data_IF_280696255973
#
_entry.id   IF_280696255973
#
_cell.length_a   1.000
_cell.length_b   1.000
_cell.length_c   1.000
_cell.angle_alpha   90.00
_cell.angle_beta   90.00
_cell.angle_gamma   90.00
#
_symmetry.space_group_name_H-M   'P 1'
#
loop_
_entity.id
_entity.type
_entity.pdbx_description
1 polymer ?
#
# COMPACT_ATOMS: atom_id res chain seq x y z
N UNK A 1 18.66 28.17 22.52
CA UNK A 1 18.21 27.02 23.46
C UNK A 1 17.65 25.96 22.26
N UNK A 2 18.13 24.75 23.18
CA UNK A 2 18.11 23.45 23.21
C UNK A 2 16.72 23.13 22.48
N UNK A 3 16.16 22.90 21.11
CA UNK A 3 14.79 22.04 21.66
C UNK A 3 14.70 21.08 22.31
N UNK A 4 15.54 20.09 22.74
CA UNK A 4 14.64 19.21 23.80
C UNK A 4 14.10 19.75 25.28
N UNK A 5 15.09 20.83 25.11
CA UNK A 5 15.04 22.04 26.55
C UNK A 5 13.32 22.50 26.28
N UNK A 6 13.42 22.81 25.49
CA UNK A 6 12.07 23.47 25.32
C UNK A 6 11.49 22.57 24.95
N UNK A 7 11.15 21.20 24.71
CA UNK A 7 10.07 20.41 24.61
C UNK A 7 10.19 20.15 25.96
N UNK A 8 11.02 19.05 27.05
CA UNK A 8 10.89 19.52 28.02
C UNK A 8 10.36 20.42 29.42
N UNK A 9 10.32 21.19 28.77
CA UNK A 9 9.88 22.20 29.98
C UNK A 9 8.17 22.32 29.39
N UNK A 10 7.75 22.18 28.73
CA UNK A 10 6.40 21.99 28.33
C UNK A 10 5.88 20.53 28.65
N UNK A 11 6.56 19.62 29.29
CA UNK A 11 6.34 18.04 29.49
C UNK A 11 6.03 17.43 28.71
N UNK A 12 7.10 17.64 27.28
CA UNK A 12 7.27 17.08 26.22
C UNK A 12 8.67 16.11 25.84
N UNK A 13 8.14 14.70 26.04
CA UNK A 13 9.92 13.88 26.05
C UNK A 13 10.19 13.72 24.91
N UNK A 14 9.69 13.71 23.72
CA UNK A 14 10.41 13.96 22.40
C UNK A 14 9.61 14.51 21.34
N UNK A 15 10.49 15.21 20.60
CA UNK A 15 9.65 15.91 19.06
C UNK A 15 8.54 14.90 18.64
N UNK A 16 7.51 15.74 18.91
CA UNK A 16 6.43 14.82 18.25
C UNK A 16 6.27 15.07 16.54
N UNK A 17 7.12 16.00 16.05
CA UNK A 17 6.61 16.80 14.22
C UNK A 17 7.95 16.19 14.08
N UNK A 18 8.98 15.49 14.20
CA UNK A 18 10.48 15.46 13.76
C UNK A 18 10.36 14.85 12.45
N UNK A 19 9.24 13.50 12.22
CA UNK A 19 8.98 12.59 11.24
C UNK A 19 7.67 13.28 10.55
N UNK A 20 8.13 13.04 9.13
CA UNK A 20 6.36 13.71 8.07
C UNK A 20 6.33 12.26 7.49
N UNK A 21 6.88 11.21 7.19
CA UNK A 21 6.60 9.98 6.78
C UNK A 21 6.34 9.40 7.44
N UNK A 22 4.98 8.25 7.34
CA UNK A 22 3.96 7.70 8.15
C UNK A 22 4.78 6.22 7.94
N UNK A 23 5.43 5.70 7.12
CA UNK A 23 6.21 4.88 7.60
C UNK A 23 7.65 4.40 8.22
N UNK A 24 8.52 5.91 8.05
CA UNK A 24 9.13 5.86 9.52
C UNK A 24 9.18 6.22 10.63
N UNK A 25 7.96 7.29 10.87
CA UNK A 25 7.37 7.44 11.93
C UNK A 25 6.82 7.11 13.02
N UNK A 26 7.61 6.97 14.17
CA UNK A 26 7.75 6.23 15.12
C UNK A 26 6.50 6.70 16.18
N UNK A 27 6.27 8.20 16.34
CA UNK A 27 5.48 8.29 17.08
C UNK A 27 4.11 7.92 16.65
N UNK A 28 3.56 7.99 15.02
CA UNK A 28 2.28 7.90 14.66
C UNK A 28 2.01 6.01 15.17
N UNK A 29 3.51 5.33 14.17
CA UNK A 29 2.94 3.73 15.07
C UNK A 29 3.01 3.38 16.14
N UNK A 30 3.33 3.62 17.13
CA UNK A 30 3.04 3.35 18.40
C UNK A 30 2.20 4.27 19.03
N UNK A 31 1.83 5.03 18.70
CA UNK A 31 1.13 6.03 20.12
C UNK A 31 0.29 6.96 19.61
N UNK A 32 -0.25 7.33 17.98
CA UNK A 32 -1.10 7.87 17.45
C UNK A 32 -2.37 7.32 15.83
N UNK A 33 -2.40 5.35 16.19
CA UNK A 33 -2.99 4.93 14.95
C UNK A 33 -4.52 4.92 15.55
N UNK A 34 -4.99 5.68 16.27
CA UNK A 34 -6.12 5.57 16.81
C UNK A 34 -6.62 7.13 15.88
N UNK A 35 -5.98 8.15 15.51
CA UNK A 35 -6.27 8.98 15.15
C UNK A 35 -6.95 9.00 13.65
N UNK A 36 -7.99 8.98 13.76
CA UNK A 36 -8.46 8.92 12.31
C UNK A 36 -9.18 9.92 11.63
N UNK A 37 -9.21 9.98 10.26
CA UNK A 37 -9.56 10.86 9.33
C UNK A 37 -10.93 10.74 8.92
N UNK A 38 -11.74 11.86 8.98
CA UNK A 38 -13.42 12.53 8.99
C UNK A 38 -13.81 10.47 8.16
N UNK A 39 -12.93 10.72 7.06
CA UNK A 39 -13.39 9.92 5.77
C UNK A 39 -12.97 8.45 5.52
N UNK A 40 -12.90 8.20 7.72
CA UNK A 40 -12.05 6.37 7.78
C UNK A 40 -13.28 5.66 7.56
N UNK A 41 -14.49 6.41 8.11
CA UNK A 41 -15.52 4.94 7.98
C UNK A 41 -16.10 4.66 6.26
N UNK A 42 -15.55 5.73 5.52
CA UNK A 42 -15.89 5.04 4.25
C UNK A 42 -14.87 4.56 3.53
N UNK A 43 -13.80 4.76 4.16
CA UNK A 43 -12.68 4.19 3.72
C UNK A 43 -12.45 3.05 4.36
N UNK A 44 -12.67 2.51 5.58
CA UNK A 44 -12.64 1.26 6.00
C UNK A 44 -13.80 0.37 6.01
N UNK A 45 -14.34 0.99 6.01
CA UNK A 45 -16.06 0.03 5.89
C UNK A 45 -16.13 -1.56 6.85
N UNK A 46 -16.89 -2.33 6.44
CA UNK A 46 -17.05 -3.70 7.60
C UNK A 46 -15.72 -4.48 7.16
N UNK A 47 -14.68 -5.20 7.70
CA UNK A 47 -14.24 -6.16 7.54
C UNK A 47 -14.70 -7.23 7.19
N UNK A 48 -15.98 -8.18 7.99
CA UNK A 48 -16.66 -8.70 7.76
C UNK A 48 -16.97 -8.82 6.48
N UNK A 49 -17.29 -7.51 5.56
CA UNK A 49 -17.86 -7.56 3.88
C UNK A 49 -16.73 -6.83 3.40
N UNK A 50 -15.67 -7.21 2.92
CA UNK A 50 -14.66 -6.40 2.50
C UNK A 50 -15.15 -5.78 1.34
N UNK A 51 -15.40 -4.13 0.98
CA UNK A 51 -15.96 -3.55 -0.06
C UNK A 51 -15.12 -2.60 -0.34
N UNK A 52 -14.77 -2.57 -1.58
CA UNK A 52 -14.00 -1.52 -2.27
C UNK A 52 -13.92 -0.08 -2.40
N UNK A 53 -13.08 0.68 -2.41
CA UNK A 53 -12.73 1.79 -1.63
C UNK A 53 -11.78 2.45 -2.67
N UNK A 54 -11.96 3.83 -2.97
CA UNK A 54 -11.04 4.71 -3.96
C UNK A 54 -11.02 5.96 -3.42
N UNK A 55 -9.54 6.25 -3.16
CA UNK A 55 -9.79 7.55 -2.00
C UNK A 55 -8.26 7.78 -2.25
N UNK A 56 -8.78 9.64 -3.08
CA UNK A 56 -8.03 10.43 -3.59
C UNK A 56 -7.39 11.33 -2.60
N UNK A 57 -5.78 11.60 -3.01
CA UNK A 57 -5.48 12.41 -1.62
C UNK A 57 -4.34 13.08 -2.25
N UNK A 58 -3.73 14.55 -2.20
CA UNK A 58 -2.61 15.27 -2.25
C UNK A 58 -1.32 14.22 -1.69
N UNK A 59 0.16 14.32 -1.83
CA UNK A 59 1.08 14.72 -1.45
C UNK A 59 0.98 15.11 0.25
N UNK A 60 0.98 14.00 0.72
CA UNK A 60 1.12 14.15 2.29
C UNK A 60 -0.39 14.36 3.07
N UNK A 61 -1.24 14.53 2.07
CA UNK A 61 -2.76 14.29 2.87
C UNK A 61 -2.59 12.57 3.74
N UNK A 62 -1.96 12.23 4.16
CA UNK A 62 -2.02 10.63 4.81
C UNK A 62 -2.39 9.59 4.34
N UNK A 63 -2.53 9.85 3.22
CA UNK A 63 -2.66 8.51 2.55
C UNK A 63 -1.99 6.49 3.01
N UNK A 64 -0.52 7.11 3.19
CA UNK A 64 -0.03 6.18 3.71
C UNK A 64 -0.03 5.91 4.89
N UNK A 65 -0.41 6.76 5.88
CA UNK A 65 -0.98 6.72 7.32
C UNK A 65 -2.56 6.00 7.59
N UNK A 66 -3.10 6.31 6.63
CA UNK A 66 -4.63 5.50 6.42
C UNK A 66 -4.53 3.93 5.68
N UNK A 67 -3.68 3.76 5.17
CA UNK A 67 -3.04 2.37 4.96
C UNK A 67 -2.91 1.60 6.11
N UNK A 68 -1.70 2.02 6.38
CA UNK A 68 -1.33 1.58 8.28
C UNK A 68 -2.49 1.64 9.42
N UNK A 69 -3.14 2.71 9.58
CA UNK A 69 -4.54 2.31 9.92
C UNK A 69 -5.62 1.28 9.76
N UNK A 70 -5.69 0.99 8.36
CA UNK A 70 -6.27 -0.21 8.01
C UNK A 70 -6.17 -1.64 8.04
N UNK A 71 -4.60 -1.62 7.92
CA UNK A 71 -4.11 -2.78 8.29
C UNK A 71 -4.10 -3.14 10.00
N UNK A 72 -3.84 -2.23 10.47
CA UNK A 72 -3.83 -1.94 12.08
C UNK A 72 -5.08 -2.54 12.65
N UNK A 73 -6.36 -1.95 12.45
CA UNK A 73 -7.49 -1.93 12.46
C UNK A 73 -7.77 -3.43 12.09
N UNK A 74 -7.51 -4.10 10.69
CA UNK A 74 -7.80 -5.31 10.43
C UNK A 74 -7.16 -6.89 11.29
N UNK A 75 -5.67 -6.27 11.90
CA UNK A 75 -5.06 -6.59 12.60
C UNK A 75 -5.81 -7.13 13.97
N UNK A 76 -6.03 -5.96 14.48
CA UNK A 76 -7.46 -6.13 15.89
C UNK A 76 -8.28 -6.53 15.81
N UNK A 77 -9.10 -6.74 14.67
CA UNK A 77 -10.33 -7.56 14.30
C UNK A 77 -9.66 -9.12 14.47
N UNK A 78 -8.80 -9.01 13.70
CA UNK A 78 -8.76 -10.53 13.56
C UNK A 78 -8.60 -10.99 14.81
N UNK A 79 -7.41 -10.93 15.68
CA UNK A 79 -7.05 -10.84 17.34
C UNK A 79 -8.38 -10.93 17.88
N UNK A 80 -9.61 -10.22 17.69
CA UNK A 80 -10.91 -10.49 18.93
C UNK A 80 -11.56 -11.53 18.30
N UNK A 81 -10.93 -11.85 16.75
CA UNK A 81 -12.22 -12.98 16.26
C UNK A 81 -11.67 -14.42 16.56
N UNK A 82 -12.36 -15.14 17.02
CA UNK A 82 -12.26 -16.58 17.67
C UNK A 82 -11.59 -17.44 16.17
N UNK A 83 -11.04 -18.48 16.17
CA UNK A 83 -10.10 -19.19 15.15
C UNK A 83 -10.99 -19.72 14.22
N UNK A 84 -11.95 -19.91 14.77
CA UNK A 84 -12.82 -21.37 14.44
C UNK A 84 -14.19 -20.78 14.62
N UNK A 85 -14.31 -19.62 14.31
CA UNK A 85 -15.60 -18.76 14.44
C UNK A 85 -16.67 -19.31 12.62
N UNK A 86 -17.70 -19.78 12.78
CA UNK A 86 -18.90 -20.08 11.14
C UNK A 86 -19.20 -19.16 11.40
N UNK A 87 -19.77 -17.85 9.98
CA UNK A 87 -18.60 -18.20 9.21
C UNK A 87 -16.87 -17.21 9.58
N UNK A 88 -15.91 -17.95 9.11
CA UNK A 88 -14.83 -17.34 9.38
C UNK A 88 -14.76 -15.33 9.61
N UNK A 89 -14.61 -14.75 10.23
CA UNK A 89 -14.64 -13.50 10.29
C UNK A 89 -13.26 -13.08 10.51
N UNK A 90 -12.08 -13.70 10.52
CA UNK A 90 -10.81 -13.10 9.96
C UNK A 90 -10.33 -12.37 8.67
N UNK A 91 -10.26 -11.44 8.33
CA UNK A 91 -9.51 -10.86 6.72
C UNK A 91 -7.61 -10.86 6.73
N UNK A 92 -7.93 -11.68 5.49
CA UNK A 92 -6.31 -11.60 4.85
C UNK A 92 -6.05 -10.45 4.69
N UNK A 93 -4.93 -9.85 4.89
CA UNK A 93 -4.36 -8.33 4.46
C UNK A 93 -3.20 -8.94 3.29
N UNK A 94 -3.49 -7.99 2.02
CA UNK A 94 -2.67 -8.20 0.82
C UNK A 94 -1.79 -6.84 0.47
N UNK A 95 -0.90 -6.78 1.41
CA UNK A 95 0.09 -5.21 0.83
C UNK A 95 0.43 -4.90 -0.82
N UNK A 96 -0.23 -4.26 -1.59
CA UNK A 96 0.17 -4.18 -2.92
C UNK A 96 0.94 -2.68 -3.01
N UNK A 97 1.78 -2.40 -2.65
CA UNK A 97 2.46 -0.61 -2.71
C UNK A 97 4.08 -0.98 -3.20
N UNK A 98 4.54 -1.79 -3.18
CA UNK A 98 5.76 -1.83 -3.79
C UNK A 98 5.99 -2.38 -5.08
N UNK A 99 5.74 -1.41 -6.29
CA UNK A 99 5.71 -1.74 -7.69
C UNK A 99 7.04 -2.18 -8.22
N UNK A 100 8.67 -1.56 -7.41
CA UNK A 100 9.65 -1.38 -8.25
C UNK A 100 9.71 -3.05 -8.84
N UNK A 101 9.59 -3.77 -7.46
CA UNK A 101 10.25 -5.27 -8.19
C UNK A 101 9.13 -5.66 -9.37
N UNK A 102 7.81 -5.48 -9.54
CA UNK A 102 7.23 -6.22 -10.25
C UNK A 102 7.31 -5.39 -11.86
N UNK A 103 7.40 -4.36 -11.96
CA UNK A 103 7.81 -3.47 -13.41
C UNK A 103 8.96 -3.69 -13.34
N UNK A 104 9.74 -3.78 -12.79
CA UNK A 104 11.55 -4.39 -13.01
C UNK A 104 11.62 -5.92 -13.95
N UNK A 105 10.85 -6.77 -13.19
CA UNK A 105 10.96 -8.06 -13.75
C UNK A 105 9.49 -7.89 -15.26
N UNK A 106 8.66 -7.00 -15.35
CA UNK A 106 7.96 -6.85 -16.34
C UNK A 106 8.81 -6.16 -17.37
N UNK A 107 9.30 -5.23 -17.46
CA UNK A 107 10.43 -4.48 -18.36
C UNK A 107 11.47 -5.45 -19.07
N UNK A 108 11.89 -5.88 -18.38
CA UNK A 108 12.85 -7.05 -18.49
C UNK A 108 12.73 -8.21 -19.79
N UNK A 109 11.16 -8.64 -19.70
CA UNK A 109 10.24 -9.25 -20.28
C UNK A 109 9.90 -8.33 -21.53
N UNK A 110 9.70 -7.37 -21.57
CA UNK A 110 9.68 -6.77 -22.71
C UNK A 110 10.76 -6.87 -24.09
N UNK A 111 10.80 -6.93 -25.15
CA UNK A 111 12.02 -6.33 -25.73
C UNK A 111 12.67 -5.43 -25.65
N UNK A 112 14.13 -5.06 -25.51
CA UNK A 112 14.84 -4.56 -25.39
C UNK A 112 14.74 -3.10 -25.60
N UNK A 113 13.83 -2.64 -26.83
CA UNK A 113 13.30 -1.36 -27.10
C UNK A 113 12.40 -1.09 -26.79
N UNK A 114 11.24 -1.59 -26.36
CA UNK A 114 10.02 -1.32 -25.49
C UNK A 114 10.60 -1.07 -23.30
N UNK A 115 11.23 -1.87 -23.57
CA UNK A 115 11.78 -2.42 -21.54
C UNK A 115 12.92 -0.86 -21.57
N UNK A 116 13.02 -0.19 -22.61
CA UNK A 116 14.25 1.23 -21.90
C UNK A 116 13.50 2.29 -21.93
N UNK A 117 11.52 2.19 -22.45
CA UNK A 117 10.96 3.13 -22.60
C UNK A 117 9.76 3.01 -21.50
N UNK A 118 9.85 3.85 -20.77
CA UNK A 118 8.69 3.48 -19.59
C UNK A 118 7.25 3.78 -20.12
N UNK A 119 7.08 4.93 -20.84
CA UNK A 119 5.85 4.86 -21.69
C UNK A 119 5.25 3.32 -22.30
N UNK A 120 5.88 3.14 -22.96
CA UNK A 120 6.00 1.96 -23.97
C UNK A 120 5.90 0.74 -23.01
N UNK A 121 6.62 0.94 -21.35
CA UNK A 121 6.38 -0.16 -20.31
C UNK A 121 4.48 -0.65 -20.33
N UNK A 122 4.22 1.08 -19.89
CA UNK A 122 3.20 1.37 -18.58
C UNK A 122 1.63 0.28 -19.87
N UNK A 123 2.10 1.29 -21.46
CA UNK A 123 1.55 0.97 -22.37
C UNK A 123 0.87 -0.46 -22.66
N UNK A 124 1.43 -1.57 -22.23
CA UNK A 124 1.32 -2.77 -21.99
C UNK A 124 1.26 -3.30 -20.78
N UNK A 125 0.83 -2.46 -19.66
CA UNK A 125 0.40 -3.39 -18.52
C UNK A 125 -0.98 -3.12 -18.48
N UNK A 126 -1.27 -4.64 -18.63
CA UNK A 126 -2.81 -4.44 -18.18
C UNK A 126 -3.27 -5.12 -16.32
N UNK A 127 -4.57 -5.02 -16.65
CA UNK A 127 -5.34 -5.79 -15.20
C UNK A 127 -4.76 -7.23 -14.38
N UNK A 128 -4.26 -7.88 -15.50
CA UNK A 128 -3.96 -9.03 -15.57
C UNK A 128 -2.87 -9.40 -15.09
N UNK A 129 -1.91 -8.27 -15.12
CA UNK A 129 -0.49 -8.22 -14.73
C UNK A 129 -0.34 -7.72 -13.19
N UNK A 130 -1.63 -6.57 -12.67
CA UNK A 130 -1.90 -6.81 -11.36
C UNK A 130 -2.74 -7.98 -10.82
N UNK A 131 -3.21 -8.83 -11.35
CA UNK A 131 -3.42 -10.41 -10.78
C UNK A 131 -2.47 -11.20 -10.49
N UNK A 132 -1.98 -11.15 -11.58
CA UNK A 132 -0.54 -11.92 -11.26
C UNK A 132 0.60 -11.32 -9.96
N UNK A 133 0.38 -9.79 -9.81
CA UNK A 133 1.13 -9.38 -8.81
C UNK A 133 0.39 -9.71 -7.53
N UNK A 134 -0.54 -9.31 -7.28
CA UNK A 134 -1.51 -9.48 -6.19
C UNK A 134 -1.80 -11.22 -5.48
N UNK A 135 -2.00 -11.63 -6.84
CA UNK A 135 -1.54 -13.62 -6.16
C UNK A 135 -0.23 -13.75 -5.85
N UNK A 136 1.18 -13.51 -6.47
CA UNK A 136 2.02 -13.37 -5.87
C UNK A 136 2.67 -13.06 -4.57
N UNK A 137 1.75 -12.07 -4.28
CA UNK A 137 2.33 -11.70 -2.58
C UNK A 137 1.61 -12.24 -1.79
N UNK A 138 0.42 -12.45 -2.27
CA UNK A 138 -0.67 -13.30 -1.08
C UNK A 138 0.01 -14.23 -1.04
N UNK A 139 -0.18 -15.60 -2.13
CA UNK A 139 0.43 -16.73 -2.03
C UNK A 139 2.01 -16.78 -1.65
N UNK A 140 3.12 -15.81 -1.91
CA UNK A 140 4.13 -16.16 -1.42
C UNK A 140 3.86 -16.05 0.39
N UNK A 141 3.34 -14.84 1.13
CA UNK A 141 2.90 -14.27 2.48
C UNK A 141 2.30 -15.56 3.18
N UNK A 142 1.42 -16.00 2.63
CA UNK A 142 0.59 -17.49 2.55
C UNK A 142 1.57 -18.43 2.69
N UNK A 143 2.71 -18.65 2.01
CA UNK A 143 3.30 -19.86 1.80
C UNK A 143 5.12 -19.58 3.44
N UNK A 144 5.06 -18.30 3.55
CA UNK A 144 5.81 -17.84 4.47
C UNK A 144 5.37 -17.85 6.14
N UNK A 145 3.81 -17.47 5.94
CA UNK A 145 3.47 -17.82 7.44
C UNK A 145 2.97 -19.34 7.71
N UNK A 146 2.77 -20.20 6.20
CA UNK A 146 2.34 -21.96 7.12
C UNK A 146 4.07 -22.11 6.77
N UNK A 147 5.03 -21.53 6.24
CA UNK A 147 6.29 -22.31 6.23
C UNK A 147 7.11 -21.93 7.52
N UNK A 148 6.99 -21.72 8.83
CA UNK A 148 7.43 -22.03 10.38
C UNK A 148 6.65 -23.75 10.85
N UNK A 149 5.41 -24.40 10.16
CA UNK A 149 4.57 -25.60 10.92
C UNK A 149 4.89 -26.64 9.91
N UNK A 150 5.48 -26.43 8.58
CA UNK A 150 5.88 -27.43 7.70
C UNK A 150 7.23 -27.80 7.34
N UNK A 151 8.07 -27.56 7.93
CA UNK A 151 9.72 -27.77 7.44
C UNK A 151 9.93 -28.97 8.89
N UNK A 152 9.72 -29.46 9.97
CA UNK A 152 9.52 -30.33 10.82
C UNK A 152 8.69 -31.44 10.63
N UNK A 153 8.57 -32.25 9.46
CA UNK A 153 7.76 -33.27 9.61
C UNK A 153 7.66 -34.04 8.72
N UNK A 154 8.55 -33.67 7.35
CA UNK A 154 8.40 -34.45 6.01
C UNK A 154 9.94 -34.47 5.15
N UNK A 155 10.42 -35.15 5.78
CA UNK A 155 11.83 -36.11 5.58
C UNK A 155 12.00 -37.55 6.51
N UNK A 156 10.88 -38.48 6.25
CA UNK A 156 11.18 -39.83 6.18
C UNK A 156 10.96 -40.81 5.37
N UNK A 157 11.69 -41.85 4.85
CA UNK A 157 11.72 -43.16 4.60
C UNK A 157 10.86 -43.50 2.98
N UNK A 158 11.28 -43.63 1.60
CA UNK A 158 11.04 -44.99 1.24
C UNK A 158 12.41 -45.53 1.11
N UNK A 159 13.36 -46.24 1.50
CA UNK A 159 13.89 -47.24 0.71
C UNK A 159 13.33 -48.07 0.27
N UNK A 160 13.99 -48.50 -1.41
CA UNK A 160 13.78 -49.88 -2.10
C UNK A 160 13.83 -49.73 -3.42
N UNK A 161 14.77 -49.93 -3.91
CA UNK A 161 15.05 -50.41 -5.12
C UNK A 161 16.40 -50.92 -5.84
N UNK A 162 16.78 -52.16 -5.30
CA UNK A 162 17.85 -52.89 -5.84
C UNK A 162 17.18 -53.74 -6.79
N UNK A 163 17.66 -53.94 -8.11
CA UNK A 163 17.73 -54.86 -9.01
C UNK A 163 18.29 -54.51 -10.61
N UNK A 164 19.38 -54.55 -11.01
CA UNK A 164 20.52 -54.30 -12.12
C UNK A 164 20.06 -54.81 -13.57
N UNK A 165 18.72 -55.03 -13.72
CA UNK A 165 18.44 -55.48 -15.05
C UNK A 165 17.03 -54.66 -15.70
N UNK A 166 16.59 -53.05 -15.51
CA UNK A 166 15.86 -52.23 -16.12
C UNK A 166 16.66 -51.68 -17.25
N UNK A 167 17.89 -51.80 -17.27
CA UNK A 167 18.77 -50.56 -18.31
C UNK A 167 18.80 -51.21 -20.00
N UNK A 168 17.80 -52.00 -20.03
CA UNK A 168 17.70 -52.89 -21.64
C UNK A 168 16.30 -52.68 -21.76
N UNK A 169 15.11 -51.82 -21.24
CA UNK A 169 14.36 -51.32 -21.60
C UNK A 169 14.14 -49.49 -21.67
N UNK A 170 15.46 -49.20 -21.26
CA UNK A 170 15.34 -48.00 -20.99
C UNK A 170 15.84 -46.83 -22.23
N UNK A 171 15.26 -47.27 -23.57
CA UNK A 171 15.45 -46.53 -25.04
C UNK A 171 14.11 -46.25 -24.98
N UNK A 172 13.01 -47.29 -24.82
CA UNK A 172 11.47 -47.11 -25.48
C UNK A 172 11.02 -46.24 -24.41
N UNK A 173 10.70 -46.18 -22.89
CA UNK A 173 10.60 -46.08 -21.88
C UNK A 173 10.35 -44.59 -21.74
N UNK A 174 11.15 -44.09 -22.24
CA UNK A 174 11.42 -42.10 -22.63
C UNK A 174 10.53 -41.49 -23.40
N UNK A 175 10.10 -42.21 -24.48
CA UNK A 175 8.67 -41.31 -25.19
C UNK A 175 7.72 -40.82 -24.47
N UNK A 176 7.27 -41.29 -23.32
CA UNK A 176 6.05 -41.03 -22.45
C UNK A 176 6.49 -39.49 -21.48
N UNK A 177 7.72 -39.70 -21.13
CA UNK A 177 8.67 -38.68 -20.40
C UNK A 177 9.42 -37.77 -21.60
N UNK A 178 9.94 -37.82 -22.52
CA UNK A 178 9.74 -36.34 -23.45
C UNK A 178 8.29 -35.73 -23.94
N UNK A 179 7.43 -36.50 -24.34
CA UNK A 179 6.22 -36.40 -24.60
C UNK A 179 5.81 -35.34 -23.62
N UNK A 180 5.50 -35.51 -22.51
CA UNK A 180 5.13 -34.89 -20.95
C UNK A 180 6.34 -33.82 -20.71
N UNK A 181 7.68 -33.59 -20.91
CA UNK A 181 8.30 -32.59 -20.64
C UNK A 181 8.11 -31.95 -22.11
N UNK A 182 7.94 -32.29 -23.13
CA UNK A 182 7.88 -31.24 -24.56
C UNK A 182 6.19 -30.92 -24.37
N UNK A 183 4.94 -31.35 -23.93
CA UNK A 183 4.12 -30.84 -23.49
C UNK A 183 4.33 -29.54 -22.17
N UNK A 184 4.74 -30.04 -21.43
CA UNK A 184 5.01 -29.05 -20.14
C UNK A 184 6.27 -28.14 -19.97
N UNK A 185 7.01 -27.81 -21.36
CA UNK A 185 7.98 -27.11 -22.04
C UNK A 185 7.06 -26.22 -23.02
N UNK A 186 5.99 -26.54 -23.12
CA UNK A 186 5.09 -25.85 -24.03
C UNK A 186 4.42 -25.15 -23.39
N UNK A 187 3.63 -25.34 -22.37
CA UNK A 187 3.00 -25.10 -21.40
C UNK A 187 3.45 -23.62 -20.64
N UNK A 188 4.42 -24.15 -20.20
CA UNK A 188 5.72 -23.40 -19.42
C UNK A 188 6.05 -22.16 -20.36
N UNK A 189 5.77 -22.24 -21.26
CA UNK A 189 6.39 -21.34 -22.29
C UNK A 189 5.46 -20.63 -22.79
N UNK A 190 3.86 -21.34 -22.87
CA UNK A 190 2.65 -20.10 -22.94
C UNK A 190 2.61 -19.66 -21.41
N UNK A 191 2.62 -20.37 -19.99
CA UNK A 191 2.84 -19.31 -19.32
C UNK A 191 3.80 -18.15 -18.88
N UNK A 192 4.63 -18.29 -19.10
CA UNK A 192 6.27 -17.02 -19.35
C UNK A 192 5.72 -16.07 -20.38
N UNK A 193 5.13 -16.68 -20.73
CA UNK A 193 4.94 -15.40 -22.10
C UNK A 193 3.49 -14.95 -21.70
N UNK A 194 2.71 -14.90 -20.69
CA UNK A 194 1.79 -14.56 -20.04
C UNK A 194 1.71 -13.91 -19.00
N UNK A 195 2.80 -14.71 -18.06
CA UNK A 195 3.14 -14.18 -16.78
C UNK A 195 3.82 -13.55 -16.45
N UNK A 196 4.00 -11.66 -16.76
CA UNK A 196 5.62 -10.73 -17.02
C UNK A 196 5.97 -10.81 -15.79
N UNK A 197 5.25 -10.89 -14.12
CA UNK A 197 5.85 -10.35 -12.94
C UNK A 197 6.02 -10.74 -12.04
N UNK A 198 6.11 -12.10 -12.30
CA UNK A 198 6.55 -13.34 -11.25
C UNK A 198 7.84 -13.33 -11.26
N UNK A 199 8.69 -13.36 -9.90
CA UNK A 199 10.00 -13.63 -9.95
C UNK A 199 10.04 -15.44 -10.22
N UNK A 200 11.44 -15.40 -11.26
CA UNK A 200 11.33 -17.08 -11.45
C UNK A 200 13.20 -17.68 -11.26
N UNK A 201 12.96 -18.07 -10.15
CA UNK A 201 14.58 -18.73 -10.13
C UNK A 201 14.93 -20.20 -10.33
N UNK A 202 13.76 -20.85 -10.55
CA UNK A 202 13.89 -22.50 -11.39
C UNK A 202 12.96 -21.93 -12.32
N UNK A 203 12.88 -22.95 -13.73
CA UNK A 203 12.59 -23.54 -14.67
C UNK A 203 11.45 -23.62 -14.37
N UNK A 204 10.34 -22.92 -15.15
CA UNK A 204 8.54 -23.67 -14.47
C UNK A 204 8.61 -24.59 -15.73
N UNK A 205 9.44 -24.98 -16.33
CA UNK A 205 9.32 -26.65 -16.54
C UNK A 205 9.44 -27.71 -15.49
N UNK A 206 10.42 -27.27 -14.94
CA UNK A 206 11.02 -27.93 -14.00
C UNK A 206 9.87 -27.87 -12.90
N UNK A 207 9.14 -26.85 -12.16
CA UNK A 207 8.19 -27.25 -11.45
C UNK A 207 7.42 -28.01 -12.05
N UNK A 208 6.41 -27.82 -13.17
CA UNK A 208 5.30 -27.93 -14.09
C UNK A 208 5.31 -29.91 -14.28
N UNK A 209 7.03 -30.42 -14.39
CA UNK A 209 7.27 -31.95 -14.48
C UNK A 209 7.39 -32.30 -12.73
N UNK A 210 6.94 -31.55 -11.86
CA UNK A 210 7.07 -31.76 -10.43
C UNK A 210 5.38 -32.72 -10.21
N UNK A 211 4.36 -31.94 -11.46
CA UNK A 211 2.87 -32.23 -10.90
C UNK A 211 3.04 -33.55 -11.89
N UNK A 212 1.85 -33.81 -11.42
CA UNK A 212 0.79 -34.89 -11.56
C UNK A 212 -0.04 -34.54 -12.90
N UNK A 213 -0.18 -35.54 -14.06
CA UNK A 213 -0.87 -34.91 -15.65
C UNK A 213 -2.48 -34.30 -14.92
N UNK A 214 -3.22 -35.32 -13.96
CA UNK A 214 -4.42 -35.11 -13.96
C UNK A 214 -4.82 -34.15 -12.96
N UNK A 215 -3.40 -33.71 -11.92
CA UNK A 215 -3.39 -32.36 -11.10
C UNK A 215 -3.64 -31.19 -11.78
N UNK A 216 -3.12 -31.30 -13.09
CA UNK A 216 -3.15 -30.55 -13.91
C UNK A 216 -4.28 -29.81 -15.25
N UNK A 217 -4.79 -30.91 -15.48
CA UNK A 217 -5.54 -31.15 -16.58
C UNK A 217 -6.93 -30.12 -16.79
N UNK A 218 -7.18 -29.82 -15.14
CA UNK A 218 -8.11 -29.01 -14.90
C UNK A 218 -8.05 -27.51 -13.87
N UNK A 219 -6.64 -26.64 -13.94
CA UNK A 219 -5.62 -26.02 -13.54
C UNK A 219 -6.57 -25.01 -14.81
N UNK A 220 -6.91 -23.63 -13.93
CA UNK A 220 -7.13 -22.61 -15.07
C UNK A 220 -5.34 -21.79 -15.27
N UNK A 221 -4.58 -22.46 -15.56
CA UNK A 221 -3.35 -22.05 -15.74
C UNK A 221 -3.62 -20.75 -16.78
N UNK A 222 -2.94 -19.35 -16.30
CA UNK A 222 -2.43 -18.49 -17.34
C UNK A 222 -1.64 -18.63 -18.60
N UNK A 223 -1.95 -19.62 -20.06
CA UNK A 223 -1.77 -19.80 -20.81
C UNK A 223 -1.71 -18.95 -22.17
N UNK A 224 -2.73 -18.36 -21.75
CA UNK A 224 -3.72 -17.35 -22.73
C UNK A 224 -3.88 -16.00 -22.21
N UNK A 225 -3.75 -14.57 -23.09
CA UNK A 225 -3.82 -13.45 -23.10
C UNK A 225 -5.28 -13.29 -22.46
N UNK A 226 -6.14 -13.71 -21.14
CA UNK A 226 -7.16 -13.51 -20.60
C UNK A 226 -7.37 -13.38 -19.10
N UNK A 227 -8.27 -12.96 -18.54
CA UNK A 227 -8.26 -12.73 -17.52
C UNK A 227 -9.30 -13.62 -16.62
N UNK A 228 -9.96 -14.87 -17.32
CA UNK A 228 -10.71 -15.42 -16.13
C UNK A 228 -10.04 -16.67 -15.80
N UNK A 229 -9.27 -17.44 -16.15
CA UNK A 229 -8.09 -18.48 -16.01
C UNK A 229 -7.40 -17.77 -14.21
N UNK A 230 -7.11 -16.05 -14.50
CA UNK A 230 -6.91 -15.55 -13.06
C UNK A 230 -7.78 -15.71 -11.77
N UNK A 231 -8.90 -14.89 -12.54
CA UNK A 231 -10.26 -15.16 -11.56
C UNK A 231 -10.42 -16.34 -11.20
N UNK A 232 -10.28 -17.51 -11.61
CA UNK A 232 -10.72 -18.62 -11.18
C UNK A 232 -9.11 -19.00 -10.17
N UNK A 233 -8.23 -18.90 -10.55
CA UNK A 233 -6.80 -19.14 -9.39
C UNK A 233 -7.53 -17.66 -8.24
N UNK A 234 -7.58 -16.51 -7.84
CA UNK A 234 -8.01 -15.72 -6.86
C UNK A 234 -8.89 -16.39 -6.30
N UNK A 235 -10.45 -17.32 -6.91
CA UNK A 235 -11.00 -17.71 -5.98
C UNK A 235 -10.93 -19.22 -5.48
N UNK A 236 -9.69 -19.79 -5.90
CA UNK A 236 -8.78 -20.66 -5.50
C UNK A 236 -8.25 -20.26 -4.15
N UNK A 237 -7.62 -19.42 -4.34
CA UNK A 237 -6.84 -18.69 -3.19
C UNK A 237 -7.98 -18.52 -2.19
N UNK A 238 -8.73 -17.47 -2.19
CA UNK A 238 -9.87 -17.59 -1.33
C UNK A 238 -10.34 -18.51 -0.85
N UNK A 239 -10.64 -19.57 -1.24
CA UNK A 239 -11.15 -20.79 -0.83
C UNK A 239 -10.09 -21.98 -0.06
N UNK A 240 -8.74 -21.50 -0.19
CA UNK A 240 -7.37 -21.92 0.85
C UNK A 240 -7.98 -21.13 2.21
N UNK A 241 -7.85 -20.01 1.86
CA UNK A 241 -8.31 -18.70 3.00
C UNK A 241 -8.97 -19.21 3.69
N UNK A 242 -10.02 -19.20 3.16
CA UNK A 242 -11.46 -19.63 4.15
C UNK A 242 -11.11 -21.00 5.26
N UNK A 243 -10.63 -21.96 4.42
CA UNK A 243 -9.98 -23.05 4.82
C UNK A 243 -9.31 -23.02 6.02
N UNK A 244 -8.64 -21.93 5.79
CA UNK A 244 -7.36 -21.38 7.10
C UNK A 244 -8.04 -20.30 8.25
N UNK A 245 -9.62 -20.17 7.85
CA UNK A 245 -10.29 -19.61 9.09
C UNK A 245 -10.46 -17.59 8.49
N UNK A 246 -9.99 -18.09 7.67
CA UNK A 246 -10.26 -16.00 6.83
C UNK A 246 -11.45 -16.14 5.71
N UNK A 247 -12.34 -15.23 6.11
CA UNK A 247 -13.87 -15.05 5.09
C UNK A 247 -13.71 -14.18 4.39
N UNK A 248 -12.55 -13.04 4.19
CA UNK A 248 -12.73 -12.24 3.20
C UNK A 248 -10.71 -12.05 3.13
N UNK A 249 -10.38 -11.35 1.80
CA UNK A 249 -8.83 -10.43 1.37
C UNK A 249 -9.39 -9.56 1.13
N UNK A 250 -8.47 -8.64 2.08
CA UNK A 250 -8.39 -6.84 1.90
C UNK A 250 -6.68 -6.68 0.75
N UNK A 251 -6.87 -6.03 -0.33
CA UNK A 251 -6.05 -5.59 -0.86
C UNK A 251 -5.54 -4.36 -1.05
N UNK A 252 -4.91 -3.52 0.06
CA UNK A 252 -4.16 -2.46 0.11
C UNK A 252 -3.13 -2.00 -0.99
N UNK A 253 -3.81 -0.88 -1.99
CA UNK A 253 -2.73 -0.32 -2.89
C UNK A 253 -3.06 1.11 -2.57
N UNK A 254 -1.38 1.52 -2.31
CA UNK A 254 -0.64 2.91 -2.00
C UNK A 254 0.68 2.99 -3.35
N UNK A 255 1.09 4.37 -3.16
CA UNK A 255 2.25 4.39 -3.52
C UNK A 255 2.48 4.39 -4.91
N UNK A 256 1.21 4.35 -5.60
CA UNK A 256 1.47 3.96 -7.28
C UNK A 256 2.45 5.63 -7.34
N UNK A 257 2.17 6.49 -6.75
CA UNK A 257 3.16 7.42 -7.77
C UNK A 257 5.27 7.34 -7.50
N UNK A 258 5.14 6.64 -6.37
CA UNK A 258 6.78 6.02 -6.13
C UNK A 258 7.62 5.09 -6.92
N UNK A 259 7.26 4.65 -7.90
CA UNK A 259 7.94 3.31 -8.71
C UNK A 259 8.88 4.43 -9.83
N UNK A 260 9.81 4.37 -9.55
CA UNK A 260 10.58 5.02 -10.61
C UNK A 260 10.32 5.04 -12.29
N UNK A 261 10.03 3.91 -12.94
CA UNK A 261 9.28 3.83 -14.44
C UNK A 261 8.32 4.92 -14.07
N UNK A 262 7.31 5.64 -12.94
CA UNK A 262 6.17 6.38 -13.23
C UNK A 262 6.41 7.84 -13.20
N UNK A 263 7.93 7.86 -12.45
CA UNK A 263 8.57 8.74 -12.41
C UNK A 263 7.89 10.47 -11.80
N UNK A 264 6.61 10.01 -11.17
CA UNK A 264 5.68 10.99 -10.32
C UNK A 264 4.97 12.03 -12.06
N UNK A 265 4.82 11.25 -13.58
CA UNK A 265 4.39 12.13 -14.00
C UNK A 265 2.51 11.53 -14.42
N UNK A 266 2.01 11.83 -13.90
CA UNK A 266 0.22 12.11 -14.18
C UNK A 266 -0.07 10.94 -15.10
N UNK A 267 0.11 11.20 -16.48
CA UNK A 267 -0.34 10.39 -17.67
C UNK A 267 0.53 8.62 -17.12
N UNK A 268 1.71 8.61 -16.69
CA UNK A 268 2.32 7.30 -16.01
C UNK A 268 1.69 6.64 -15.30
N UNK A 269 1.37 7.37 -14.16
CA UNK A 269 0.30 6.63 -12.90
C UNK A 269 -1.26 6.19 -13.86
N UNK A 270 -1.79 7.15 -14.50
CA UNK A 270 -3.20 7.05 -14.90
C UNK A 270 -3.01 5.37 -15.86
N UNK A 271 -1.80 5.66 -16.77
CA UNK A 271 -1.96 4.26 -17.57
C UNK A 271 -1.71 2.91 -17.03
N UNK A 272 -1.00 3.30 -15.59
CA UNK A 272 -0.51 1.66 -14.83
C UNK A 272 -2.45 2.03 -14.51
N UNK A 273 -2.48 2.56 -13.23
CA UNK A 273 -4.21 2.49 -12.66
C UNK A 273 -5.23 2.22 -13.03
N UNK A 274 -5.47 2.53 -14.46
CA UNK A 274 -6.76 2.51 -14.99
C UNK A 274 -7.43 1.16 -15.56
N UNK A 275 -5.98 0.41 -15.85
CA UNK A 275 -6.54 -0.95 -16.02
C UNK A 275 -7.16 -1.90 -14.78
N UNK A 276 -6.64 -1.49 -13.46
CA UNK A 276 -7.48 -1.80 -12.13
C UNK A 276 -8.99 -1.14 -12.33
N UNK A 277 -9.09 -0.37 -12.65
CA UNK A 277 -10.46 0.28 -12.95
C UNK A 277 -12.07 -0.32 -13.62
N UNK A 278 -11.65 -1.59 -13.11
CA UNK A 278 -12.98 -2.42 -14.20
C UNK A 278 -14.04 -2.91 -12.91
N UNK A 279 -15.09 -2.67 -13.04
CA UNK A 279 -16.46 -3.36 -12.28
C UNK A 279 -15.76 -4.95 -12.09
N UNK A 280 -15.44 -5.71 -12.61
CA UNK A 280 -15.40 -7.29 -12.25
C UNK A 280 -14.35 -7.38 -11.26
N UNK A 281 -13.59 -6.82 -11.72
CA UNK A 281 -12.21 -6.51 -10.60
C UNK A 281 -12.51 -5.81 -9.01
N UNK A 282 -12.91 -4.83 -9.44
CA UNK A 282 -13.19 -4.09 -8.11
C UNK A 282 -14.59 -4.72 -7.18
N UNK A 283 -15.39 -5.20 -7.83
CA UNK A 283 -16.63 -5.86 -7.08
C UNK A 283 -16.48 -7.58 -7.04
N UNK A 284 -15.60 -7.93 -6.46
CA UNK A 284 -15.50 -9.49 -6.33
C UNK A 284 -15.71 -9.61 -4.69
N UNK A 285 -16.92 -11.24 -4.68
CA UNK A 285 -17.40 -11.32 -3.51
C UNK A 285 -16.02 -11.71 -2.65
N UNK A 286 -15.91 -11.58 -1.43
CA UNK A 286 -15.05 -11.56 -0.62
C UNK A 286 -13.41 -11.21 -0.50
N UNK A 287 -13.63 -10.18 -1.52
CA UNK A 287 -11.93 -9.34 -1.64
C UNK A 287 -13.02 -7.69 -2.00
N UNK A 288 -12.00 -7.15 -1.26
CA UNK A 288 -12.27 -5.51 -0.94
C UNK A 288 -10.79 -5.08 -1.47
N UNK A 289 -10.77 -4.21 -2.45
CA UNK A 289 -9.69 -3.13 -2.87
C UNK A 289 -9.64 -1.63 -2.25
N UNK A 290 -8.45 -1.22 -1.08
CA UNK A 290 -8.77 0.04 -0.81
C UNK A 290 -7.21 0.78 -1.67
N UNK A 291 -7.51 1.52 -2.82
CA UNK A 291 -6.84 2.22 -3.67
C UNK A 291 -6.28 3.30 -2.89
N UNK A 292 -5.79 3.36 -2.46
CA UNK A 292 -5.08 5.32 -2.19
C UNK A 292 -4.29 5.81 -3.12
N UNK A 293 -5.13 6.93 -4.07
CA UNK A 293 -4.19 7.07 -5.47
C UNK A 293 -3.98 8.89 -5.43
N UNK A 294 -3.10 9.25 -6.04
CA UNK A 294 -3.30 10.34 -6.48
C UNK A 294 -4.56 11.65 -6.51
N UNK A 295 -4.35 12.86 -6.26
CA UNK A 295 -5.42 13.83 -6.41
C UNK A 295 -5.82 14.06 -7.93
N UNK A 296 -4.31 14.43 -8.59
CA UNK A 296 -4.31 14.82 -9.88
C UNK A 296 -4.98 13.63 -11.00
N UNK A 297 -5.22 12.78 -10.35
CA UNK A 297 -5.80 11.43 -11.34
C UNK A 297 -7.52 11.41 -11.11
N UNK A 298 -7.91 12.13 -10.01
CA UNK A 298 -9.67 12.54 -10.13
C UNK A 298 -9.78 13.19 -11.47
N UNK A 299 -9.61 14.38 -11.56
CA UNK A 299 -9.69 15.38 -12.93
C UNK A 299 -9.50 14.34 -14.13
N UNK A 300 -8.40 13.61 -14.34
CA UNK A 300 -7.94 12.49 -15.24
C UNK A 300 -9.70 11.66 -15.48
N UNK A 301 -9.88 10.95 -14.07
CA UNK A 301 -11.04 10.19 -14.20
C UNK A 301 -12.34 11.23 -14.77
N UNK A 302 -12.70 12.31 -14.32
CA UNK A 302 -13.91 12.89 -14.78
C UNK A 302 -13.72 13.18 -15.95
N UNK A 303 -12.92 13.08 -16.59
CA UNK A 303 -12.40 13.37 -18.24
C UNK A 303 -13.00 12.38 -19.46
N UNK A 304 -13.21 11.15 -18.56
CA UNK A 304 -12.67 9.79 -19.31
C UNK A 304 -14.32 10.19 -19.86
N UNK A 305 -14.24 8.94 -21.09
CA UNK A 305 -15.62 8.80 -21.72
C UNK A 305 -16.62 7.84 -21.39
N UNK A 306 -17.92 8.05 -21.75
CA UNK A 306 -19.02 7.41 -21.62
C UNK A 306 -18.76 5.65 -21.40
N UNK A 307 -18.22 5.51 -22.10
CA UNK A 307 -17.99 3.53 -22.11
C UNK A 307 -16.83 3.71 -21.27
N UNK A 308 -15.50 4.24 -20.22
CA UNK A 308 -14.89 3.87 -19.47
C UNK A 308 -15.93 3.93 -17.82
N UNK A 309 -16.58 5.11 -18.24
CA UNK A 309 -17.49 5.37 -16.68
C UNK A 309 -18.64 3.76 -16.57
N UNK A 310 -19.45 3.64 -17.94
CA UNK A 310 -20.14 2.23 -17.84
C UNK A 310 -19.34 1.35 -17.35
N UNK A 311 -18.09 1.09 -17.68
CA UNK A 311 -17.28 -0.35 -17.14
C UNK A 311 -16.61 -0.09 -15.96
N UNK A 312 -16.58 0.57 -15.87
CA UNK A 312 -15.70 0.89 -14.28
C UNK A 312 -16.34 1.09 -13.63
N UNK A 313 -17.77 1.54 -13.24
CA UNK A 313 -18.99 1.43 -12.65
C UNK A 313 -18.62 2.07 -10.68
N UNK A 314 -18.01 3.36 -10.82
CA UNK A 314 -17.08 4.13 -9.87
C UNK A 314 -18.42 4.73 -9.06
N UNK A 315 -19.48 4.72 -9.74
CA UNK A 315 -21.08 5.44 -9.02
C UNK A 315 -21.51 4.24 -7.36
N UNK A 316 -20.85 3.02 -8.21
CA UNK A 316 -21.05 1.90 -7.12
C UNK A 316 -19.83 1.39 -6.23
N UNK A 317 -19.03 1.83 -5.99
CA UNK A 317 -18.04 2.37 -5.12
C UNK A 317 -17.18 3.41 -3.93
N UNK A 318 -16.91 2.63 -3.04
CA UNK A 318 -16.88 3.95 -2.38
C UNK A 318 -15.64 5.24 -2.59
N UNK A 319 -16.28 6.06 -3.17
CA UNK A 319 -15.11 7.55 -3.75
C UNK A 319 -15.33 7.76 -2.56
N UNK A 320 -13.66 8.55 -2.20
CA UNK A 320 -13.54 9.41 -1.21
C UNK A 320 -12.55 10.31 -2.60
N UNK A 321 -13.04 11.78 -3.08
CA UNK A 321 -12.62 12.49 -3.98
C UNK A 321 -11.37 12.89 -3.34
N UNK A 322 -11.35 13.62 -2.25
CA UNK A 322 -10.30 14.40 -1.73
C UNK A 322 -10.16 14.11 -0.47
N UNK A 323 -8.64 13.84 0.60
CA UNK A 323 -8.60 13.52 1.29
C UNK A 323 -7.97 15.23 2.00
N UNK A 324 -9.34 15.85 2.66
CA UNK A 324 -9.23 17.17 2.62
C UNK A 324 -9.15 17.28 4.41
N UNK A 325 -7.99 17.94 5.11
CA UNK A 325 -8.20 18.02 6.04
C UNK A 325 -8.71 19.29 6.82
N UNK A 326 -9.72 19.53 8.26
CA UNK A 326 -9.89 20.81 8.54
C UNK A 326 -9.14 20.99 9.52
N UNK A 327 -9.39 22.04 9.71
CA UNK A 327 -8.96 22.91 11.06
C UNK A 327 -8.42 22.27 12.20
N UNK A 328 -10.01 22.16 12.58
CA UNK A 328 -9.82 21.41 13.68
C UNK A 328 -9.67 19.45 13.38
N UNK A 329 -9.78 19.20 12.71
CA UNK A 329 -8.85 17.95 12.36
C UNK A 329 -7.16 17.84 13.10
N UNK A 330 -6.70 18.78 11.97
CA UNK A 330 -5.64 19.39 12.15
C UNK A 330 -4.98 19.83 13.67
N UNK A 331 -5.60 20.33 14.11
CA UNK A 331 -5.40 20.72 15.58
C UNK A 331 -5.63 19.52 16.58
N UNK A 332 -6.35 18.61 16.29
CA UNK A 332 -6.22 17.29 16.97
C UNK A 332 -5.74 16.08 16.50
N UNK A 333 -5.49 15.97 15.53
CA UNK A 333 -3.91 15.28 14.85
C UNK A 333 -2.49 16.08 15.86
N UNK A 334 -2.44 17.03 15.82
CA UNK A 334 -1.49 17.92 16.44
C UNK A 334 -1.73 17.43 17.98
N UNK A 335 -2.22 17.84 18.82
CA UNK A 335 -2.56 17.37 20.29
C UNK A 335 -2.76 15.73 20.33
N UNK A 336 -2.72 14.79 19.94
CA UNK A 336 -2.60 13.76 19.50
C UNK A 336 -1.24 13.08 20.13
N UNK A 337 -0.37 13.79 19.19
CA UNK A 337 0.73 13.01 18.99
C UNK A 337 2.10 14.16 20.04
N UNK A 338 1.62 15.51 20.20
CA UNK A 338 1.84 16.07 21.79
C UNK A 338 1.58 15.04 23.31
N UNK A 339 0.15 14.63 23.12
CA UNK A 339 -0.16 13.46 24.12
C UNK A 339 0.48 12.52 24.10
N UNK A 340 0.56 11.87 23.06
CA UNK A 340 1.52 10.60 22.65
C UNK A 340 3.00 10.93 23.36
N UNK A 341 3.79 12.45 23.16
CA UNK A 341 4.68 12.14 23.41
C UNK A 341 5.08 12.77 24.66
N UNK A 342 3.80 13.23 25.60
CA UNK A 342 3.79 13.73 26.91
C UNK A 342 4.72 13.25 28.09
N UNK A 343 5.21 13.73 29.17
CA UNK A 343 5.53 12.90 29.65
C UNK A 343 4.60 12.49 30.85
N UNK A 344 4.56 11.38 32.02
CA UNK A 344 4.11 10.83 32.83
C UNK A 344 3.05 11.93 33.43
N UNK A 345 1.59 11.82 33.70
CA UNK A 345 1.15 13.20 34.44
C UNK A 345 1.27 14.31 33.60
N UNK A 346 1.96 14.85 32.37
CA UNK A 346 1.55 16.34 31.65
C UNK A 346 0.80 16.03 30.57
N UNK A 347 0.13 17.35 29.92
CA UNK A 347 -0.94 17.02 29.27
C UNK A 347 -0.91 18.50 27.91
N UNK A 348 0.49 18.31 27.97
CA UNK A 348 0.96 19.52 27.06
C UNK A 348 0.26 19.51 25.34
N UNK A 349 -0.25 20.82 25.58
CA UNK A 349 -0.67 21.79 24.53
C UNK A 349 -0.42 22.68 23.91
N UNK A 350 -0.56 22.67 22.28
CA UNK A 350 0.38 23.49 21.40
C UNK A 350 -0.32 24.80 21.76
N UNK A 351 -1.36 25.00 22.63
CA UNK A 351 -1.46 26.61 22.89
C UNK A 351 -0.22 26.97 23.86
N UNK A 352 -0.18 26.32 25.22
CA UNK A 352 0.57 26.28 26.17
C UNK A 352 2.33 27.06 25.62
N UNK A 353 2.67 26.64 24.01
CA UNK A 353 3.91 26.87 23.33
C UNK A 353 3.92 28.69 23.03
N UNK A 354 2.98 28.44 22.70
CA UNK A 354 2.45 29.55 21.56
C UNK A 354 2.16 30.89 22.66
N UNK A 355 2.91 32.14 22.33
CA UNK A 355 2.10 33.23 23.15
C UNK A 355 0.67 33.88 22.77
N UNK A 356 -0.04 34.28 24.11
CA UNK A 356 -1.16 34.90 24.13
C UNK A 356 -1.83 35.82 22.99
N UNK A 357 -0.08 36.65 22.53
CA UNK A 357 -0.71 38.01 21.80
C UNK A 357 -1.24 37.18 20.11
N UNK A 358 -0.77 36.11 19.81
CA UNK A 358 -1.13 35.00 18.77
C UNK A 358 -2.44 34.67 19.18
N UNK A 359 -3.73 34.99 18.82
CA UNK A 359 -5.38 34.57 18.83
C UNK A 359 -5.37 32.88 18.56
N UNK A 360 -6.33 32.37 19.31
CA UNK A 360 -6.75 31.00 18.52
C UNK A 360 -7.23 31.27 17.48
N UNK A 361 -8.17 32.44 16.66
CA UNK A 361 -8.37 32.47 15.83
C UNK A 361 -7.57 32.28 14.43
N UNK A 362 -6.03 32.87 14.84
CA UNK A 362 -4.81 33.42 14.20
C UNK A 362 -4.34 31.63 14.17
N UNK A 363 -4.59 30.79 14.91
CA UNK A 363 -3.83 29.55 14.78
C UNK A 363 -4.55 28.63 14.08
N UNK A 364 -5.84 28.78 13.71
CA UNK A 364 -7.15 28.09 13.46
C UNK A 364 -7.12 28.51 11.57
N UNK A 365 -7.01 29.94 11.10
CA UNK A 365 -6.63 29.99 10.28
C UNK A 365 -5.47 29.77 9.68
N UNK A 366 -4.17 29.94 10.47
CA UNK A 366 -2.77 29.20 9.90
C UNK A 366 -2.91 27.54 9.67
N UNK A 367 -3.81 26.90 10.49
CA UNK A 367 -3.74 25.35 10.36
C UNK A 367 -4.48 25.34 9.21
N UNK A 368 -5.72 25.36 8.64
CA UNK A 368 -6.27 25.89 7.53
C UNK A 368 -5.24 25.81 6.35
N UNK A 369 -4.77 26.87 6.40
CA UNK A 369 -3.71 27.04 5.03
C UNK A 369 -2.89 25.94 4.64
N UNK A 370 -2.09 25.43 5.97
CA UNK A 370 -1.48 24.04 5.60
C UNK A 370 -2.24 22.63 4.72
N UNK A 371 -3.38 22.83 4.25
CA UNK A 371 -4.23 21.58 3.94
C UNK A 371 -3.77 19.96 4.50
N UNK A 372 -2.85 19.63 5.11
CA UNK A 372 -2.27 18.55 5.04
C UNK A 372 -1.30 18.11 5.94
N UNK A 373 -1.62 17.07 6.94
CA UNK A 373 -0.52 16.86 7.99
C UNK A 373 1.06 17.07 7.86
N UNK A 374 1.27 17.01 6.92
CA UNK A 374 2.78 16.71 6.34
C UNK A 374 3.42 18.63 6.31
N UNK A 375 2.46 19.07 5.93
CA UNK A 375 2.21 20.50 6.05
C UNK A 375 2.27 21.46 7.76
N UNK A 376 1.32 20.87 7.87
CA UNK A 376 1.32 20.96 9.96
C UNK A 376 2.66 20.34 10.74
N UNK A 377 3.15 19.30 10.32
CA UNK A 377 4.27 18.92 11.11
C UNK A 377 5.59 19.51 10.42
N UNK A 378 6.10 19.75 9.24
CA UNK A 378 6.82 21.16 8.98
C UNK A 378 6.93 22.36 9.56
N UNK A 379 5.30 22.70 9.23
CA UNK A 379 5.88 23.57 10.04
C UNK A 379 5.41 23.86 11.48
N UNK A 380 5.14 23.18 12.47
CA UNK A 380 5.80 23.06 13.32
C UNK A 380 6.80 23.28 14.00
N UNK A 381 7.25 21.75 13.51
CA UNK A 381 8.83 21.27 13.30
C UNK A 381 9.73 23.03 13.11
N UNK A 382 9.46 23.71 11.86
CA UNK A 382 9.92 24.81 11.51
C UNK A 382 10.19 26.10 12.84
N UNK A 383 8.97 26.17 13.12
CA UNK A 383 8.65 27.17 14.32
C UNK A 383 9.07 27.11 15.62
N UNK A 384 9.24 25.83 15.76
CA UNK A 384 10.10 25.40 17.47
C UNK A 384 11.18 25.66 16.99
N UNK A 385 11.97 25.06 16.15
CA UNK A 385 13.28 25.21 15.64
C UNK A 385 13.98 26.45 15.77
N UNK A 386 13.02 27.56 14.88
CA UNK A 386 13.75 28.84 14.70
C UNK A 386 13.39 29.16 15.60
N UNK A 387 12.33 29.52 16.43
CA UNK A 387 12.36 30.68 17.86
C UNK A 387 13.32 29.79 18.73
N UNK A 388 13.62 27.97 18.39
CA UNK A 388 14.97 27.74 20.06
C UNK A 388 16.47 28.69 19.54
N UNK A 389 16.63 28.25 17.95
CA UNK A 389 17.66 29.35 17.31
C UNK A 389 17.69 30.44 17.92
N UNK A 390 16.89 31.24 18.01
CA UNK A 390 16.84 32.99 18.44
C UNK A 390 16.96 33.20 19.62
N UNK A 391 17.15 32.50 20.60
CA UNK A 391 17.07 32.46 22.38
C UNK A 391 18.17 31.92 22.72
N UNK A 392 19.21 32.42 23.56
CA UNK A 392 20.27 31.67 23.94
C UNK A 392 20.08 30.83 24.99
N UNK A 393 20.64 30.05 25.17
CA UNK A 393 20.40 29.07 26.92
C UNK A 393 20.55 29.88 27.97
N UNK A 394 20.98 31.04 28.30
CA UNK A 394 21.45 31.81 29.20
C UNK A 394 20.19 32.78 29.13
N UNK A 395 19.50 33.13 28.37
CA UNK A 395 18.10 33.51 28.34
C UNK A 395 16.53 32.90 27.77
N UNK A 396 16.31 31.95 28.58
CA UNK A 396 15.49 31.00 27.52
C UNK A 396 14.04 32.04 27.52
N UNK A 397 13.30 31.96 26.66
CA UNK A 397 12.00 32.40 26.47
C UNK A 397 10.92 31.25 25.77
N UNK A 398 10.19 30.61 26.96
CA UNK A 398 9.13 29.28 26.57
C UNK A 398 7.92 29.45 25.99
N UNK A 399 7.79 30.61 24.97
CA UNK A 399 6.66 30.83 24.66
C UNK A 399 6.62 31.43 23.10
N UNK A 400 6.53 30.81 21.90
CA UNK A 400 6.80 31.59 20.57
C UNK A 400 5.87 32.59 20.72
N UNK A 401 6.80 33.65 20.28
CA UNK A 401 6.42 35.02 19.54
C UNK A 401 5.90 35.55 18.72
N UNK A 402 4.64 36.62 18.26
CA UNK A 402 3.58 36.59 17.07
C UNK A 402 4.63 37.00 15.86
N UNK A 403 5.90 37.45 16.47
CA UNK A 403 6.62 37.64 15.25
C UNK A 403 7.51 36.50 14.41
N UNK A 404 8.27 35.75 15.32
CA UNK A 404 8.51 34.42 14.88
C UNK A 404 7.22 33.82 14.40
N UNK A 405 6.18 33.73 14.81
CA UNK A 405 4.89 32.61 14.55
C UNK A 405 4.45 33.13 12.55
N UNK A 406 4.54 34.79 12.64
CA UNK A 406 3.97 35.20 10.85
C UNK A 406 5.32 35.24 10.36
N UNK A 407 6.29 35.22 10.31
CA UNK A 407 7.59 35.40 9.81
C UNK A 407 7.68 33.47 9.26
N UNK A 408 8.10 32.55 10.04
CA UNK A 408 7.58 30.49 9.93
C UNK A 408 6.48 31.02 8.91
N UNK A 409 5.10 31.56 9.51
CA UNK A 409 3.99 31.23 8.30
C UNK A 409 4.16 31.65 6.82
N UNK A 410 4.87 33.02 6.75
CA UNK A 410 4.56 33.43 5.82
C UNK A 410 6.15 32.96 4.47
N UNK A 411 7.15 32.41 5.15
CA UNK A 411 7.53 31.62 4.33
C UNK A 411 7.28 30.62 4.10
N UNK A 412 6.99 29.80 4.93
CA UNK A 412 6.28 28.32 4.42
C UNK A 412 4.96 28.67 3.48
N UNK A 413 4.06 29.38 3.86
CA UNK A 413 3.17 29.87 2.29
C UNK A 413 3.28 30.28 1.12
N UNK A 414 4.61 30.74 1.51
CA UNK A 414 5.64 31.22 -0.38
C UNK A 414 6.43 29.91 -0.90
N UNK A 415 7.06 28.97 -0.21
CA UNK A 415 7.46 27.90 -0.17
C UNK A 415 6.44 26.75 -1.00
N UNK A 416 5.30 26.75 -0.22
CA UNK A 416 3.89 25.86 -0.49
C UNK A 416 3.29 26.51 -2.24
N UNK A 417 3.04 28.03 -1.78
CA UNK A 417 2.37 28.33 -3.28
C UNK A 417 3.69 28.48 -4.92
N UNK A 418 5.01 28.28 -4.07
CA UNK A 418 5.90 27.61 -5.35
C UNK A 418 5.69 25.95 -5.79
N UNK A 419 6.04 25.14 -5.15
CA UNK A 419 5.10 23.57 -5.17
C UNK A 419 4.13 23.95 -6.03
N UNK A 420 2.95 24.49 -5.57
CA UNK A 420 1.68 24.53 -5.93
C UNK A 420 1.65 24.84 -7.58
N UNK A 421 2.38 25.94 -8.02
CA UNK A 421 2.62 26.55 -9.11
C UNK A 421 3.71 25.84 -10.00
N UNK A 422 4.29 24.88 -9.66
CA UNK A 422 5.54 24.14 -10.30
C UNK A 422 4.55 22.77 -10.51
N UNK A 423 3.46 22.18 -9.66
CA UNK A 423 3.12 21.54 -10.04
C UNK A 423 1.69 21.58 -11.18
N UNK A 424 1.50 23.04 -11.39
CA UNK A 424 0.47 23.32 -12.10
C UNK A 424 1.12 23.76 -13.48
N UNK A 425 2.69 24.01 -13.91
CA UNK A 425 2.82 23.76 -15.06
C UNK A 425 4.02 22.89 -15.56
N UNK A 426 3.47 21.30 -14.90
CA UNK A 426 4.02 19.98 -15.11
C UNK A 426 2.92 19.78 -15.84
#
# INVERSE_FOLDING_TARGET
MRTDQFLAHHGVTRNPFAEEDAQTDQVFKALCVDVRHPAWDKVYGDPADPATSLVFGEKGAGKTAMRLQVAEAIERHNDACAADADPPGRVWVVEYDDFNPLLDRFADRLPARKGRDATRVLEEWKLWDHMDGVLSIAVTDLLSSIAIGALIGYFQAWDYLSWYLTYLVAFAGWVPYWVKWAHRKLLARGIAKNVRVLRRDRTMTDLLMRLRSQDLENQPLPNKPRTDDRYELLGKLQGVLRALGYGGVMVLVDRVDEPHLLGGRVEHIRDFVWSMLDNKFLRQPGIGFKLLLPAELLEHLNREDRDFHQRARLDKQNVVPSLDWTADSLRDLAAARLAACSAEGATPTLRDMIDPAVSDSRIAEALRTLRTPRHLFKFLFRLISTHCNTHTESDPVWRVGPETFEAVLAVYAREQASIDRGLSAS
#
